data_IF_429454021851
#
_entry.id   IF_429454021851
#
_cell.length_a   1.000
_cell.length_b   1.000
_cell.length_c   1.000
_cell.angle_alpha   90.00
_cell.angle_beta   90.00
_cell.angle_gamma   90.00
#
_symmetry.space_group_name_H-M   'P 1'
#
loop_
_entity.id
_entity.type
_entity.pdbx_description
1 polymer ?
#
# COMPACT_ATOMS: atom_id res chain seq x y z
N UNK A 1 8.80 -27.20 -7.69
CA UNK A 1 9.53 -26.09 -7.71
C UNK A 1 9.07 -24.88 -7.75
N UNK A 2 8.60 -23.95 -7.20
CA UNK A 2 8.69 -23.02 -6.27
C UNK A 2 7.99 -22.14 -6.08
N UNK A 3 7.23 -22.55 -4.78
CA UNK A 3 6.44 -21.60 -4.20
C UNK A 3 7.18 -20.56 -3.50
N UNK A 4 8.13 -20.47 -2.89
CA UNK A 4 9.56 -19.85 -2.16
C UNK A 4 9.58 -18.53 -2.22
N UNK A 5 9.95 -17.99 -3.27
CA UNK A 5 10.80 -16.62 -3.81
C UNK A 5 9.81 -15.52 -3.25
N UNK A 6 8.44 -15.40 -3.79
CA UNK A 6 7.65 -14.25 -3.38
C UNK A 6 7.65 -13.75 -1.85
N UNK A 7 7.25 -14.80 -1.09
CA UNK A 7 6.75 -14.99 0.63
C UNK A 7 8.49 -14.43 0.95
N UNK A 8 9.51 -14.91 0.80
CA UNK A 8 10.95 -15.26 1.20
C UNK A 8 10.98 -13.57 1.13
N UNK A 9 10.76 -12.74 -0.17
CA UNK A 9 11.39 -11.17 -0.44
C UNK A 9 10.54 -10.52 0.35
N UNK A 10 9.51 -10.36 0.51
CA UNK A 10 8.26 -9.76 0.94
C UNK A 10 8.56 -10.09 2.96
N UNK A 11 8.96 -11.01 3.26
CA UNK A 11 10.19 -11.39 5.05
C UNK A 11 11.08 -10.75 4.96
N UNK A 12 11.90 -10.71 4.19
CA UNK A 12 13.34 -10.38 3.96
C UNK A 12 12.76 -8.61 4.41
N UNK A 13 12.23 -8.32 2.99
CA UNK A 13 11.87 -6.74 3.48
C UNK A 13 11.25 -5.97 4.20
N UNK A 14 10.46 -7.10 4.99
CA UNK A 14 9.64 -6.39 6.52
C UNK A 14 10.60 -6.58 7.84
N UNK A 15 11.73 -7.68 7.81
CA UNK A 15 12.15 -8.18 8.76
C UNK A 15 13.89 -8.34 8.95
N UNK A 16 14.60 -8.04 7.64
CA UNK A 16 15.53 -8.12 7.52
C UNK A 16 16.32 -6.76 7.47
N UNK A 17 15.29 -5.87 7.29
CA UNK A 17 16.00 -4.70 6.75
C UNK A 17 16.64 -4.17 5.38
N UNK A 18 15.88 -4.41 4.62
CA UNK A 18 16.55 -5.09 3.26
C UNK A 18 15.52 -3.89 2.05
N UNK A 19 16.10 -2.41 2.37
CA UNK A 19 15.25 -1.40 1.48
C UNK A 19 15.84 -1.40 -0.23
N UNK A 20 16.84 -2.26 -0.11
CA UNK A 20 17.68 -2.60 -1.56
C UNK A 20 16.74 -3.52 -2.50
N UNK A 21 15.40 -4.24 -1.68
CA UNK A 21 14.64 -5.49 -2.27
C UNK A 21 13.65 -4.57 -2.76
N UNK A 22 13.42 -3.22 -2.75
CA UNK A 22 12.33 -2.71 -3.28
C UNK A 22 12.80 -2.21 -4.74
N UNK A 23 13.89 -1.89 -5.36
CA UNK A 23 14.38 -2.14 -6.52
C UNK A 23 13.63 -2.99 -7.64
N UNK A 24 13.87 -4.59 -7.21
CA UNK A 24 13.50 -5.60 -8.25
C UNK A 24 12.09 -5.41 -8.37
N UNK A 25 11.42 -5.59 -6.51
CA UNK A 25 10.31 -5.57 -6.49
C UNK A 25 9.72 -4.01 -7.89
N UNK A 26 9.95 -3.35 -7.38
CA UNK A 26 9.32 -2.23 -8.31
C UNK A 26 9.23 -2.10 -9.66
N UNK A 27 10.79 -2.51 -10.12
CA UNK A 27 10.89 -2.95 -11.20
C UNK A 27 9.75 -4.20 -12.26
N UNK A 28 9.45 -5.51 -11.24
CA UNK A 28 8.79 -6.51 -11.98
C UNK A 28 7.39 -5.57 -11.88
N UNK A 29 6.85 -4.52 -10.82
CA UNK A 29 5.32 -4.32 -11.07
C UNK A 29 5.49 -3.26 -11.75
N UNK A 30 6.23 -1.80 -12.26
CA UNK A 30 6.39 -1.12 -13.32
C UNK A 30 6.34 -1.86 -14.39
N UNK A 31 5.87 -2.60 -14.93
CA UNK A 31 5.78 -3.53 -15.98
C UNK A 31 4.33 -3.68 -16.21
N UNK A 32 3.22 -3.02 -15.17
CA UNK A 32 1.92 -3.55 -15.01
C UNK A 32 0.99 -2.54 -15.88
N UNK A 33 0.69 -3.10 -17.47
CA UNK A 33 -0.37 -1.70 -17.94
C UNK A 33 -1.24 -1.27 -17.49
N UNK A 34 -1.64 -0.07 -17.55
CA UNK A 34 -3.39 -0.36 -17.42
C UNK A 34 -3.36 0.81 -16.06
N UNK A 35 -2.29 1.08 -14.87
CA UNK A 35 -2.29 1.55 -13.86
C UNK A 35 -2.51 3.28 -13.89
N UNK A 36 -1.62 3.95 -14.47
CA UNK A 36 -1.69 4.89 -15.19
C UNK A 36 -2.40 5.38 -15.81
N UNK A 37 -3.00 6.44 -15.73
CA UNK A 37 -4.05 7.16 -16.74
C UNK A 37 -3.96 8.08 -17.54
N UNK A 38 -3.37 7.96 -18.90
CA UNK A 38 -2.77 9.20 -19.60
C UNK A 38 -3.39 10.59 -19.70
N UNK A 39 -2.51 11.55 -19.52
CA UNK A 39 -3.12 12.91 -19.41
C UNK A 39 -4.17 13.28 -18.25
N UNK A 40 -3.65 12.29 -17.12
CA UNK A 40 -4.64 12.53 -16.26
C UNK A 40 -3.36 12.88 -14.76
N UNK A 41 -4.04 13.90 -13.61
CA UNK A 41 -3.25 13.81 -12.61
C UNK A 41 -2.85 12.23 -12.17
N UNK A 42 -2.39 11.54 -12.09
CA UNK A 42 -1.65 10.73 -11.23
C UNK A 42 -1.08 10.74 -10.00
N UNK A 43 -1.08 10.05 -9.14
CA UNK A 43 0.47 10.24 -7.84
C UNK A 43 -0.15 9.04 -7.10
N UNK A 44 1.36 8.66 -6.33
CA UNK A 44 1.51 7.54 -6.09
C UNK A 44 1.18 7.80 -4.22
N UNK A 45 0.56 6.94 -3.43
CA UNK A 45 0.87 7.14 -2.05
C UNK A 45 0.83 5.49 -1.40
N UNK A 46 2.23 5.64 -0.40
CA UNK A 46 1.58 4.80 0.10
C UNK A 46 0.72 4.25 1.52
N UNK A 47 0.36 2.59 1.60
CA UNK A 47 -0.28 2.93 3.06
C UNK A 47 0.64 2.71 3.77
N UNK A 48 0.10 3.90 5.25
CA UNK A 48 0.76 3.97 5.98
C UNK A 48 0.96 2.94 7.22
N UNK A 49 2.02 2.64 7.96
CA UNK A 49 2.42 1.80 8.59
C UNK A 49 1.74 2.03 10.18
N UNK A 50 1.84 1.51 11.05
CA UNK A 50 1.39 1.69 12.06
C UNK A 50 2.86 2.35 13.11
N UNK A 51 2.67 3.29 13.89
CA UNK A 51 3.67 4.25 14.26
C UNK A 51 4.74 3.17 15.24
N UNK A 52 4.56 2.40 16.15
CA UNK A 52 5.10 1.60 16.82
C UNK A 52 6.08 0.42 15.88
N UNK A 53 5.10 -0.10 14.46
CA UNK A 53 6.09 -0.62 13.21
C UNK A 53 6.70 -0.07 12.66
N UNK A 54 6.82 1.22 12.74
CA UNK A 54 7.59 2.33 11.71
C UNK A 54 8.84 2.02 12.72
N UNK A 55 8.77 2.76 13.86
CA UNK A 55 10.12 2.76 14.87
C UNK A 55 10.72 1.65 14.42
N UNK A 56 9.76 0.50 15.42
CA UNK A 56 10.85 -0.82 14.86
C UNK A 56 11.47 -1.30 13.94
N UNK A 57 11.45 -1.19 12.67
CA UNK A 57 11.45 -1.79 11.35
C UNK A 57 12.80 -0.27 10.99
N UNK A 58 12.49 0.73 11.49
CA UNK A 58 13.20 1.81 11.42
C UNK A 58 12.77 2.70 9.75
N UNK A 59 11.83 2.41 8.97
CA UNK A 59 10.85 2.51 7.64
C UNK A 59 9.90 2.15 7.28
N UNK A 60 9.10 2.12 6.00
CA UNK A 60 7.94 2.15 6.21
C UNK A 60 8.26 1.57 4.79
N UNK A 61 8.02 0.15 4.53
CA UNK A 61 8.27 -0.67 3.08
C UNK A 61 7.29 -0.59 2.16
N UNK A 62 6.15 -0.22 1.97
CA UNK A 62 5.75 0.63 1.15
C UNK A 62 5.37 2.04 0.86
N UNK A 63 6.71 2.95 1.66
CA UNK A 63 6.91 3.83 0.73
C UNK A 63 8.16 4.02 0.30
N UNK A 64 9.13 2.64 0.72
CA UNK A 64 10.13 3.27 -0.02
C UNK A 64 9.75 2.52 -1.82
N UNK A 65 9.03 0.87 -1.81
CA UNK A 65 8.31 0.61 -3.20
C UNK A 65 7.54 1.84 -3.72
N UNK A 66 6.66 2.61 -3.13
CA UNK A 66 6.00 3.58 -3.82
C UNK A 66 7.43 4.76 -4.51
N UNK A 67 8.04 4.95 -3.88
CA UNK A 67 9.24 6.05 -4.11
C UNK A 67 9.89 5.55 -5.59
N UNK A 68 10.43 4.25 -5.08
CA UNK A 68 10.56 3.69 -6.53
C UNK A 68 10.03 3.40 -7.79
N UNK A 69 8.70 3.14 -7.58
CA UNK A 69 7.57 3.12 -8.54
C UNK A 69 7.62 4.27 -9.50
N UNK A 70 7.36 5.63 -8.61
CA UNK A 70 7.18 6.89 -8.70
C UNK A 70 8.33 7.29 -9.84
N UNK A 71 9.61 7.15 -9.75
CA UNK A 71 10.75 7.20 -10.04
C UNK A 71 10.74 6.64 -11.78
N UNK A 72 10.11 5.15 -11.71
CA UNK A 72 10.53 4.64 -12.91
C UNK A 72 9.26 5.10 -13.78
N UNK A 73 7.98 5.42 -13.55
CA UNK A 73 6.67 5.67 -13.75
C UNK A 73 6.68 7.61 -13.91
N UNK A 74 7.67 8.12 -13.37
CA UNK A 74 7.79 9.82 -13.61
C UNK A 74 6.85 10.46 -13.11
N UNK A 75 5.83 10.30 -11.99
CA UNK A 75 5.24 10.46 -11.65
C UNK A 75 5.04 10.67 -9.83
N UNK A 76 4.34 11.86 -9.38
CA UNK A 76 4.90 12.20 -7.56
C UNK A 76 4.45 11.26 -6.77
N UNK A 77 4.72 10.84 -5.60
CA UNK A 77 4.75 9.86 -5.06
C UNK A 77 4.29 11.24 -3.87
N UNK A 78 3.35 10.83 -2.77
CA UNK A 78 3.05 11.55 -1.72
C UNK A 78 2.40 10.57 -0.62
N UNK A 79 3.60 10.01 -0.18
CA UNK A 79 4.27 9.31 1.18
C UNK A 79 3.75 10.00 2.46
N UNK A 80 3.22 11.06 2.91
CA UNK A 80 2.86 11.41 3.93
C UNK A 80 1.57 12.12 3.85
N UNK A 81 1.05 11.65 2.21
CA UNK A 81 -0.93 12.28 2.68
C UNK A 81 -1.68 11.66 3.05
N UNK A 82 -1.51 9.78 3.35
CA UNK A 82 -2.08 9.35 4.76
C UNK A 82 -1.83 9.38 5.31
N UNK A 83 -2.07 9.29 6.91
CA UNK A 83 -2.28 9.16 7.80
C UNK A 83 -2.95 8.12 8.69
N UNK A 84 -2.52 7.65 9.44
CA UNK A 84 -3.08 6.34 10.26
C UNK A 84 -3.59 7.03 11.81
N UNK A 85 -4.80 7.72 12.25
CA UNK A 85 -5.38 8.47 13.10
C UNK A 85 -5.76 7.57 14.15
N UNK A 86 -5.65 6.02 14.18
CA UNK A 86 -6.16 5.36 15.15
C UNK A 86 -4.82 4.35 15.09
N UNK A 87 -4.47 3.44 16.14
CA UNK A 87 -3.73 3.18 16.35
C UNK A 87 -4.96 1.42 16.80
N UNK A 88 -4.68 0.59 15.74
CA UNK A 88 -5.53 -0.53 15.81
C UNK A 88 -4.52 -1.60 16.00
N UNK A 89 -5.31 -2.84 16.99
CA UNK A 89 -4.42 -4.06 17.01
C UNK A 89 -4.16 -4.92 15.80
N UNK A 90 -2.90 -5.26 16.39
CA UNK A 90 -2.34 -6.24 15.00
C UNK A 90 -3.37 -6.92 14.86
N UNK A 91 -3.40 -7.06 13.21
CA UNK A 91 -4.28 -7.81 12.19
C UNK A 91 -4.14 -9.25 12.21
N UNK A 92 -2.81 -9.94 12.97
CA UNK A 92 -2.20 -11.06 12.82
C UNK A 92 -3.15 -12.70 13.43
N UNK A 93 -3.81 -12.16 14.71
CA UNK A 93 -4.96 -13.02 15.46
C UNK A 93 -6.35 -12.14 15.08
N UNK A 94 -6.81 -11.61 13.84
CA UNK A 94 -8.44 -11.50 13.51
C UNK A 94 -8.74 -11.88 12.34
N UNK A 95 -10.22 -11.90 12.59
CA UNK A 95 -10.79 -12.84 11.74
C UNK A 95 -10.84 -11.80 10.22
N UNK A 96 -11.08 -12.52 9.50
CA UNK A 96 -11.80 -11.44 7.85
C UNK A 96 -12.66 -10.59 8.49
N UNK A 97 -13.29 -10.63 8.88
CA UNK A 97 -14.63 -9.72 9.12
C UNK A 97 -14.25 -8.51 10.33
N UNK A 98 -13.51 -9.18 11.41
CA UNK A 98 -12.96 -7.70 12.72
C UNK A 98 -11.91 -7.39 11.70
N UNK A 99 -11.22 -7.50 10.92
CA UNK A 99 -10.26 -6.93 9.82
C UNK A 99 -11.02 -5.30 9.82
N UNK A 100 -12.20 -5.90 9.20
CA UNK A 100 -12.57 -4.80 8.38
C UNK A 100 -13.55 -4.10 8.88
N UNK A 101 -13.97 -4.15 10.38
CA UNK A 101 -14.62 -3.28 11.06
C UNK A 101 -12.83 -2.65 12.15
N UNK A 102 -11.89 -3.32 12.05
CA UNK A 102 -11.15 -3.21 13.06
C UNK A 102 -10.35 -1.40 12.37
N UNK A 103 -10.00 -1.33 11.26
CA UNK A 103 -9.47 -0.80 9.78
C UNK A 103 -10.66 0.65 9.58
N UNK A 104 -11.68 0.47 9.78
CA UNK A 104 -13.01 1.23 9.51
C UNK A 104 -12.57 2.92 10.36
N UNK A 105 -12.56 3.92 9.61
CA UNK A 105 -12.00 5.23 9.76
C UNK A 105 -10.31 5.32 10.47
N UNK A 106 -9.99 4.27 10.33
CA UNK A 106 -8.59 4.22 11.25
C UNK A 106 -7.50 4.88 9.99
N UNK A 107 -7.22 5.49 8.64
CA UNK A 107 -7.27 6.39 7.85
C UNK A 107 -7.51 7.90 7.72
N UNK A 108 -6.76 8.87 6.92
CA UNK A 108 -7.22 10.16 7.02
C UNK A 108 -6.42 10.43 5.92
N UNK A 109 -6.94 11.46 4.76
CA UNK A 109 -6.01 12.43 3.89
C UNK A 109 -5.57 13.64 4.93
N UNK A 110 -4.25 13.43 5.40
CA UNK A 110 -3.74 14.87 5.30
C UNK A 110 -3.84 16.31 4.96
N UNK A 111 -4.73 17.01 5.42
CA UNK A 111 -5.00 18.38 4.67
C UNK A 111 -4.61 19.41 3.61
N UNK A 112 -3.42 19.24 3.86
CA UNK A 112 -2.69 19.80 2.73
C UNK A 112 -2.16 18.79 1.42
N UNK A 113 -2.88 18.13 1.81
CA UNK A 113 -2.83 17.25 -0.28
C UNK A 113 -4.22 17.00 -0.22
N UNK A 114 -5.53 17.70 0.18
CA UNK A 114 -6.78 17.44 -0.20
C UNK A 114 -6.93 17.99 -1.67
N UNK A 115 -6.39 19.32 -1.86
CA UNK A 115 -6.76 20.07 -3.14
C UNK A 115 -6.03 19.55 -4.26
N UNK A 116 -4.91 18.82 -3.95
CA UNK A 116 -4.37 17.78 -4.91
C UNK A 116 -4.78 16.20 -5.13
N UNK A 117 -5.36 15.95 -4.44
CA UNK A 117 -6.41 15.20 -4.40
C UNK A 117 -7.53 14.94 -5.46
N UNK A 118 -8.29 16.10 -5.04
CA UNK A 118 -9.41 16.35 -5.88
C UNK A 118 -9.04 16.49 -7.63
N UNK A 119 -9.89 15.31 -7.94
CA UNK A 119 -10.20 14.80 -9.20
C UNK A 119 -8.46 13.96 -9.94
N UNK A 120 -7.74 13.73 -8.82
CA UNK A 120 -6.67 13.20 -9.44
C UNK A 120 -6.96 11.55 -9.53
N UNK A 121 -6.42 10.89 -10.19
CA UNK A 121 -6.40 9.73 -10.13
C UNK A 121 -5.18 8.82 -9.58
N UNK A 122 -5.37 7.97 -8.08
CA UNK A 122 -5.04 7.70 -7.08
C UNK A 122 -4.25 6.17 -7.40
N UNK A 123 -2.81 6.18 -7.28
CA UNK A 123 -1.67 4.47 -6.95
C UNK A 123 -1.67 4.28 -5.84
N UNK A 124 -2.57 3.71 -4.86
CA UNK A 124 -2.55 3.23 -3.47
C UNK A 124 -1.21 1.83 -3.60
N UNK A 125 0.08 1.85 -2.84
CA UNK A 125 0.86 1.11 -2.82
C UNK A 125 0.89 0.24 -1.68
N UNK A 126 1.36 -1.34 -1.79
CA UNK A 126 1.53 -2.07 -0.34
C UNK A 126 2.23 -3.00 -0.37
N UNK A 127 2.62 -3.52 0.57
CA UNK A 127 3.95 -5.01 -0.45
C UNK A 127 3.30 -5.76 -0.21
N UNK A 128 2.04 -6.59 0.15
CA UNK A 128 0.73 -7.57 0.45
C UNK A 128 -0.22 -6.94 0.79
N UNK A 129 -1.03 -7.35 0.30
CA UNK A 129 -2.59 -7.80 0.51
C UNK A 129 -3.17 -8.61 0.29
N UNK A 130 -3.78 -8.76 1.64
CA UNK A 130 -4.24 -10.19 2.55
C UNK A 130 -5.91 -9.94 1.90
N UNK A 131 -6.93 -9.44 3.30
CA UNK A 131 -8.44 -9.16 3.14
C UNK A 131 -8.43 -8.12 1.58
N UNK A 132 -7.58 -6.93 1.88
CA UNK A 132 -7.43 -5.61 1.03
C UNK A 132 -8.05 -4.67 2.56
N UNK A 133 -8.59 -4.97 3.53
CA UNK A 133 -9.40 -3.93 4.40
C UNK A 133 -8.50 -3.07 4.66
N UNK A 134 -7.24 -2.38 4.64
CA UNK A 134 -6.22 -1.70 5.03
C UNK A 134 -6.41 -0.49 3.89
N UNK A 135 -6.54 -1.20 2.96
CA UNK A 135 -6.45 -0.47 1.12
C UNK A 135 -7.66 -0.12 0.90
N UNK A 136 -9.03 -0.87 1.10
CA UNK A 136 -10.44 -0.14 1.13
C UNK A 136 -10.28 0.98 2.14
N UNK A 137 -10.14 0.96 3.73
CA UNK A 137 -10.51 1.83 4.31
C UNK A 137 -9.34 2.96 3.55
N UNK A 138 -7.88 3.02 3.31
CA UNK A 138 -7.30 3.86 2.46
C UNK A 138 -8.15 4.77 1.58
N UNK A 139 -8.38 4.10 0.38
CA UNK A 139 -8.95 4.12 -0.34
C UNK A 139 -10.46 5.22 -0.15
N UNK A 140 -11.69 4.99 1.09
CA UNK A 140 -12.36 5.38 1.42
C UNK A 140 -12.06 7.08 1.58
N UNK A 141 -11.23 7.17 2.77
CA UNK A 141 -10.46 8.00 2.74
C UNK A 141 -10.15 9.27 1.84
N UNK A 142 -9.48 8.63 0.48
CA UNK A 142 -9.03 8.94 -0.89
C UNK A 142 -10.14 9.83 -1.26
N UNK A 143 -11.36 9.04 -1.78
CA UNK A 143 -12.65 9.47 -2.14
C UNK A 143 -13.59 10.11 -1.68
N UNK A 144 -12.90 10.34 -0.20
CA UNK A 144 -14.15 11.04 0.57
C UNK A 144 -13.43 12.68 0.76
N UNK A 145 -11.72 12.63 0.19
CA UNK A 145 -11.36 13.67 -0.16
C UNK A 145 -11.28 13.90 -1.86
N UNK A 146 -12.30 13.57 -2.53
CA UNK A 146 -12.98 14.07 -3.67
C UNK A 146 -11.74 13.00 -4.83
N UNK A 147 -11.03 11.86 -4.57
CA UNK A 147 -10.19 11.32 -6.06
C UNK A 147 -11.25 11.00 -6.96
N UNK A 148 -10.68 11.03 -7.95
CA UNK A 148 -11.76 10.33 -9.30
C UNK A 148 -11.22 8.67 -8.93
N UNK A 149 -10.47 8.12 -8.79
CA UNK A 149 -10.11 6.61 -8.85
C UNK A 149 -9.26 6.42 -8.09
N UNK A 150 -9.19 5.40 -7.45
CA UNK A 150 -7.84 4.90 -6.83
C UNK A 150 -7.67 3.16 -7.60
N UNK A 151 -6.26 3.54 -7.68
CA UNK A 151 -6.04 1.67 -8.19
C UNK A 151 -5.23 1.23 -7.41
N UNK A 152 -5.00 -0.64 -6.92
CA UNK A 152 -4.13 -0.74 -6.08
C UNK A 152 -3.11 -1.66 -7.07
N UNK A 153 -2.00 -1.35 -6.16
CA UNK A 153 -0.33 -2.08 -6.23
C UNK A 153 -0.06 -2.82 -5.42
N UNK A 154 0.01 -4.07 -5.09
CA UNK A 154 0.97 -4.74 -4.34
C UNK A 154 1.95 -5.91 -4.93
N UNK A 155 2.73 -5.98 -4.23
CA UNK A 155 3.88 -6.97 -5.03
C UNK A 155 3.48 -8.70 -4.88
N UNK A 156 2.72 -8.78 -3.74
CA UNK A 156 2.20 -10.13 -3.08
C UNK A 156 0.84 -10.07 -2.35
N UNK A 157 0.10 -11.25 -3.16
CA UNK A 157 -1.20 -11.56 -2.18
C UNK A 157 -0.85 -12.89 -0.77
N UNK A 158 -1.19 -12.69 0.02
CA UNK A 158 -1.25 -13.71 1.37
C UNK A 158 -2.13 -14.61 0.60
N UNK A 159 -2.32 -15.58 1.01
CA UNK A 159 -3.50 -16.61 1.33
C UNK A 159 -3.98 -16.65 2.22
N UNK A 160 -5.74 -16.32 2.34
CA UNK A 160 -6.39 -16.42 3.33
C UNK A 160 -6.47 -17.50 4.03
N UNK A 161 -6.93 -17.77 5.15
CA UNK A 161 -7.31 -19.47 5.83
C UNK A 161 -8.25 -19.64 4.95
N UNK A 162 -8.25 -20.88 3.94
CA UNK A 162 -9.43 -21.79 3.39
C UNK A 162 -9.04 -21.22 1.96
N UNK A 163 -8.27 -20.53 1.33
CA UNK A 163 -7.89 -20.21 0.22
C UNK A 163 -7.18 -21.91 -0.02
N UNK A 164 -7.65 -22.91 -1.07
CA UNK A 164 -7.83 -23.49 -2.23
C UNK A 164 -5.79 -23.71 -2.75
N UNK A 165 -4.99 -24.78 -2.84
CA UNK A 165 -4.02 -24.72 -3.54
C UNK A 165 -4.47 -24.98 -5.07
N UNK A 166 -3.82 -24.11 -5.66
CA UNK A 166 -4.19 -23.76 -7.12
C UNK A 166 -2.98 -24.58 -7.66
#
# INVERSE_FOLDING_TARGET
>A
MTGGSGGEIVHALKYRGWPALAMPMAERVSRLDGVLRPGARNALLSVPLARARERERGYNQSAVLASELAARWQIPVWNTALERTRDTPSQTALTPQQRLVNVADAFSLVAAYRARCRGAHLILVDDVITTGATMNACATAMFAAGARSVAYVTFGRARAPGDAPT
#
